data_IF_598030638147
#
_entry.id   IF_598030638147
#
_cell.length_a   1.000
_cell.length_b   1.000
_cell.length_c   1.000
_cell.angle_alpha   90.00
_cell.angle_beta   90.00
_cell.angle_gamma   90.00
#
_symmetry.space_group_name_H-M   'P 1'
#
loop_
_entity.id
_entity.type
_entity.pdbx_description
1 polymer ?
#
# COMPACT_ATOMS: atom_id res chain seq x y z
N UNK A 1 14.71 -18.12 -5.95
CA UNK A 1 14.98 -18.25 -7.06
C UNK A 1 15.33 -20.08 -6.62
N UNK A 2 15.71 -20.38 -5.80
CA UNK A 2 16.12 -21.91 -5.27
C UNK A 2 14.95 -23.10 -6.07
N UNK A 3 13.68 -22.71 -5.58
CA UNK A 3 12.78 -23.11 -6.21
C UNK A 3 12.35 -23.25 -7.75
N UNK A 4 12.87 -22.39 -8.37
CA UNK A 4 12.85 -22.40 -9.74
C UNK A 4 14.34 -22.65 -10.18
N UNK A 5 15.18 -23.57 -9.63
CA UNK A 5 16.46 -24.06 -9.91
C UNK A 5 16.30 -24.71 -10.73
N UNK A 6 16.47 -24.89 -12.33
CA UNK A 6 16.30 -25.99 -13.67
C UNK A 6 14.77 -25.64 -14.12
N UNK A 7 14.26 -24.95 -13.44
CA UNK A 7 12.64 -24.44 -13.99
C UNK A 7 13.18 -23.10 -15.03
N UNK A 8 14.30 -22.53 -15.62
CA UNK A 8 13.97 -21.34 -15.43
C UNK A 8 14.39 -20.20 -14.67
N UNK A 9 15.17 -20.18 -13.90
CA UNK A 9 15.97 -19.36 -13.21
C UNK A 9 16.72 -18.14 -13.41
N UNK A 10 17.31 -18.69 -14.75
CA UNK A 10 17.75 -17.19 -15.37
C UNK A 10 17.15 -16.64 -16.14
N UNK A 11 15.54 -16.65 -17.09
CA UNK A 11 14.87 -15.86 -16.97
C UNK A 11 14.15 -15.03 -15.93
N UNK A 12 13.56 -15.99 -14.99
CA UNK A 12 13.10 -14.92 -13.51
C UNK A 12 14.14 -13.90 -13.29
N UNK A 13 15.49 -14.36 -13.32
CA UNK A 13 16.34 -13.52 -12.77
C UNK A 13 16.85 -11.97 -13.82
N UNK A 14 16.56 -12.43 -15.24
CA UNK A 14 16.32 -11.47 -16.40
C UNK A 14 15.10 -10.22 -16.25
N UNK A 15 13.97 -10.99 -15.91
CA UNK A 15 12.70 -10.17 -15.86
C UNK A 15 12.67 -9.52 -14.54
N UNK A 16 13.09 -10.19 -13.65
CA UNK A 16 13.30 -9.55 -12.39
C UNK A 16 13.88 -8.26 -12.24
N UNK A 17 15.17 -8.33 -13.03
CA UNK A 17 15.96 -7.44 -12.74
C UNK A 17 15.67 -6.13 -13.86
N UNK A 18 14.86 -6.48 -15.22
CA UNK A 18 13.99 -5.54 -16.31
C UNK A 18 13.50 -4.88 -15.57
N UNK A 19 12.46 -5.68 -14.74
CA UNK A 19 11.13 -5.25 -13.92
C UNK A 19 11.43 -4.41 -12.71
N UNK A 20 12.71 -4.52 -12.41
CA UNK A 20 13.49 -3.31 -11.27
C UNK A 20 14.06 -1.73 -11.72
N UNK A 21 14.52 -2.42 -12.73
CA UNK A 21 15.04 -1.42 -13.51
C UNK A 21 14.19 -0.37 -14.60
N UNK A 22 13.60 -1.12 -15.36
CA UNK A 22 12.12 -0.04 -15.73
C UNK A 22 11.48 0.97 -14.73
N UNK A 23 11.34 0.71 -13.80
CA UNK A 23 10.64 1.42 -12.24
C UNK A 23 11.68 2.33 -12.28
N UNK A 24 13.03 2.26 -11.46
CA UNK A 24 13.85 3.05 -11.64
C UNK A 24 14.20 4.22 -12.71
N UNK A 25 14.31 3.05 -13.81
CA UNK A 25 14.62 4.57 -15.00
C UNK A 25 13.26 5.42 -15.42
N UNK A 26 11.95 4.85 -15.01
CA UNK A 26 10.77 5.52 -15.57
C UNK A 26 10.22 6.85 -14.53
N UNK A 27 10.66 7.02 -12.97
CA UNK A 27 10.36 8.06 -12.23
C UNK A 27 11.47 9.28 -12.52
N UNK A 28 12.50 9.09 -13.10
CA UNK A 28 13.07 9.97 -13.50
C UNK A 28 13.14 10.29 -14.74
N UNK A 29 12.39 9.94 -15.88
CA UNK A 29 12.07 10.08 -17.27
C UNK A 29 11.44 11.44 -17.28
N UNK A 30 12.07 12.72 -18.52
CA UNK A 30 11.28 13.93 -18.11
C UNK A 30 10.93 13.98 -19.52
N UNK A 31 10.68 12.89 -20.43
CA UNK A 31 9.83 12.80 -21.81
C UNK A 31 8.97 11.44 -21.80
N UNK A 32 7.85 12.04 -22.33
CA UNK A 32 7.00 11.02 -22.64
C UNK A 32 6.86 10.17 -23.75
N UNK A 33 7.93 9.96 -24.36
CA UNK A 33 7.71 9.27 -25.63
C UNK A 33 8.86 7.94 -24.56
N UNK A 34 9.96 8.28 -23.92
CA UNK A 34 10.89 7.02 -23.01
C UNK A 34 9.82 6.82 -22.08
N UNK A 35 8.91 7.41 -21.19
CA UNK A 35 8.38 7.23 -20.26
C UNK A 35 7.57 6.10 -20.60
N UNK A 36 6.72 5.95 -21.82
CA UNK A 36 6.24 4.96 -22.01
C UNK A 36 6.87 3.90 -22.63
N UNK A 37 8.33 3.83 -23.08
CA UNK A 37 8.80 2.66 -23.44
C UNK A 37 8.88 2.01 -22.14
N UNK A 38 9.27 2.99 -21.17
CA UNK A 38 9.62 2.21 -20.13
C UNK A 38 8.45 1.66 -19.13
N UNK A 39 7.62 2.25 -19.22
CA UNK A 39 6.20 1.99 -18.71
C UNK A 39 5.73 0.63 -19.39
N UNK A 40 5.67 0.18 -20.66
CA UNK A 40 5.27 -0.41 -21.76
C UNK A 40 6.29 -1.78 -21.30
N UNK A 41 7.75 -1.73 -21.13
CA UNK A 41 9.08 -2.28 -20.16
C UNK A 41 8.62 -3.14 -19.10
N UNK A 42 8.17 -2.37 -17.63
CA UNK A 42 7.79 -2.40 -16.88
C UNK A 42 6.55 -3.67 -17.18
N UNK A 43 5.97 -3.17 -17.93
CA UNK A 43 4.82 -3.93 -18.17
C UNK A 43 4.66 -5.61 -18.45
N UNK A 44 5.22 -5.49 -19.25
CA UNK A 44 5.79 -6.76 -20.36
C UNK A 44 6.67 -7.74 -19.35
N UNK A 45 7.98 -6.92 -18.65
CA UNK A 45 8.19 -7.85 -17.43
C UNK A 45 7.58 -8.55 -16.36
N UNK A 46 7.07 -7.74 -15.90
CA UNK A 46 6.03 -8.17 -14.83
C UNK A 46 5.16 -8.76 -15.17
N UNK A 47 4.67 -9.23 -16.50
CA UNK A 47 3.43 -9.91 -17.50
C UNK A 47 4.76 -11.59 -17.36
N UNK A 48 5.90 -11.77 -17.85
CA UNK A 48 6.35 -12.76 -17.56
C UNK A 48 6.60 -13.22 -16.20
N UNK A 49 6.81 -13.15 -15.92
CA UNK A 49 6.69 -12.51 -14.25
C UNK A 49 4.92 -13.50 -13.46
N UNK A 50 4.74 -13.14 -13.97
CA UNK A 50 3.12 -13.65 -13.62
C UNK A 50 2.84 -14.48 -14.15
N UNK A 51 3.27 -15.19 -15.55
CA UNK A 51 3.19 -16.85 -16.45
C UNK A 51 4.50 -17.79 -15.88
N UNK A 52 5.20 -17.47 -14.79
CA UNK A 52 6.66 -17.95 -14.17
C UNK A 52 6.03 -19.37 -14.67
N UNK A 53 4.85 -19.67 -14.26
CA UNK A 53 4.77 -21.17 -13.34
C UNK A 53 4.29 -21.63 -15.27
N UNK A 54 3.75 -21.18 -16.09
CA UNK A 54 3.21 -21.96 -16.99
C UNK A 54 2.04 -22.73 -17.01
N UNK A 55 1.39 -22.62 -15.93
CA UNK A 55 -0.39 -23.58 -15.91
C UNK A 55 -1.44 -22.65 -16.35
N UNK A 56 -2.48 -22.99 -16.43
CA UNK A 56 -3.45 -22.75 -17.25
C UNK A 56 -3.81 -21.25 -16.40
N UNK A 57 -3.68 -21.33 -14.85
CA UNK A 57 -4.47 -20.17 -13.41
C UNK A 57 -3.01 -18.96 -13.97
N UNK A 58 -2.08 -19.23 -14.26
CA UNK A 58 -1.27 -18.42 -14.71
C UNK A 58 -0.78 -17.60 -15.87
N UNK A 59 -1.71 -18.67 -17.10
CA UNK A 59 -1.65 -17.77 -18.23
C UNK A 59 -3.05 -17.06 -18.39
N UNK A 60 -3.97 -17.56 -17.80
CA UNK A 60 -5.34 -17.03 -17.81
C UNK A 60 -5.20 -15.56 -16.56
N UNK A 61 -4.19 -15.22 -15.92
CA UNK A 61 -3.58 -14.30 -14.93
C UNK A 61 -3.14 -13.83 -15.43
N UNK A 62 -2.41 -13.78 -16.86
CA UNK A 62 -1.28 -13.33 -17.25
C UNK A 62 -2.05 -12.11 -18.37
N UNK A 63 -3.08 -13.42 -18.83
CA UNK A 63 -3.63 -12.24 -20.16
C UNK A 63 -4.50 -11.49 -19.85
N UNK A 64 -5.29 -11.60 -18.87
CA UNK A 64 -5.99 -10.68 -17.90
C UNK A 64 -5.39 -9.29 -17.48
N UNK A 65 -4.10 -9.87 -17.12
CA UNK A 65 -3.48 -8.41 -16.74
C UNK A 65 -2.76 -7.43 -18.13
N UNK A 66 -2.57 -8.48 -19.04
CA UNK A 66 -1.64 -8.03 -20.40
C UNK A 66 -2.97 -7.11 -20.68
N UNK A 67 -4.07 -7.35 -21.46
CA UNK A 67 -4.31 -6.68 -22.02
C UNK A 67 -5.64 -5.61 -21.32
N UNK A 68 -5.53 -5.48 -19.58
CA UNK A 68 -5.67 -4.36 -18.82
C UNK A 68 -4.71 -3.12 -18.67
N UNK A 69 -3.45 -3.91 -19.07
CA UNK A 69 -2.69 -3.18 -18.78
C UNK A 69 -2.14 -2.62 -19.95
N UNK A 70 -2.20 -2.71 -21.09
CA UNK A 70 -2.03 -2.22 -22.40
C UNK A 70 -3.04 -0.91 -22.90
N UNK A 71 -4.82 -1.78 -22.07
CA UNK A 71 -5.83 -0.65 -22.44
C UNK A 71 -5.48 0.71 -21.74
N UNK A 72 -5.12 0.58 -20.54
CA UNK A 72 -4.40 1.84 -19.85
C UNK A 72 -2.78 2.26 -20.51
N UNK A 73 -1.82 1.85 -21.03
CA UNK A 73 -1.55 2.47 -21.67
C UNK A 73 -1.70 2.88 -23.22
N UNK A 74 -2.88 2.59 -23.83
CA UNK A 74 -3.25 3.45 -24.76
C UNK A 74 -3.81 4.64 -24.52
N UNK A 75 -4.59 4.31 -22.83
CA UNK A 75 -5.37 5.65 -23.11
C UNK A 75 -4.34 6.86 -22.06
N UNK A 76 -3.22 6.44 -21.66
CA UNK A 76 -2.37 7.16 -21.34
C UNK A 76 -1.05 7.59 -22.89
N UNK A 77 -1.21 6.71 -23.66
CA UNK A 77 -0.52 7.54 -25.33
C UNK A 77 -1.24 8.45 -25.54
N UNK A 78 -2.94 8.28 -25.61
CA UNK A 78 -3.69 9.33 -26.17
C UNK A 78 -3.36 11.06 -25.61
N UNK A 79 -3.58 10.53 -24.03
CA UNK A 79 -3.34 12.09 -23.10
C UNK A 79 -2.08 12.74 -23.74
N UNK A 80 -0.59 12.00 -23.54
CA UNK A 80 0.39 12.52 -24.11
C UNK A 80 0.48 13.00 -25.43
N UNK A 81 -0.39 12.12 -26.54
CA UNK A 81 -0.69 12.74 -28.02
C UNK A 81 -1.36 13.81 -27.77
N UNK A 82 -2.42 14.45 -27.06
CA UNK A 82 -3.05 15.34 -27.21
C UNK A 82 -2.17 16.58 -26.57
N UNK A 83 -1.10 16.47 -25.26
CA UNK A 83 -0.31 17.56 -24.82
C UNK A 83 0.89 17.89 -26.26
N UNK A 84 1.40 16.53 -26.50
CA UNK A 84 2.38 17.14 -27.74
C UNK A 84 1.33 17.47 -28.95
N UNK A 85 0.60 17.31 -29.76
CA UNK A 85 -0.33 18.12 -30.36
C UNK A 85 -0.09 19.60 -30.13
N UNK A 86 -0.45 20.01 -28.65
CA UNK A 86 -0.44 21.86 -28.37
C UNK A 86 0.58 21.85 -28.34
N UNK A 87 2.26 21.14 -27.85
CA UNK A 87 3.03 21.83 -27.43
C UNK A 87 4.23 21.54 -28.52
N UNK A 88 3.73 20.94 -29.32
CA UNK A 88 4.72 20.80 -30.75
C UNK A 88 6.52 19.56 -29.90
N UNK A 89 6.23 19.52 -28.40
CA UNK A 89 7.52 18.44 -27.47
C UNK A 89 6.79 17.94 -27.10
N UNK A 90 7.53 16.44 -27.19
CA UNK A 90 7.51 15.44 -25.98
C UNK A 90 7.93 15.86 -24.73
N UNK A 91 8.56 16.68 -23.96
CA UNK A 91 9.06 17.10 -22.94
C UNK A 91 8.25 17.46 -21.95
N UNK A 92 8.58 16.94 -20.82
CA UNK A 92 7.44 17.22 -19.75
C UNK A 92 7.45 18.80 -19.22
N UNK A 93 8.81 19.00 -19.03
CA UNK A 93 9.02 20.72 -19.29
C UNK A 93 8.16 21.92 -20.14
N UNK A 94 7.56 20.88 -21.76
CA UNK A 94 7.14 21.84 -22.64
C UNK A 94 5.37 21.24 -22.39
N UNK A 95 5.23 20.45 -21.70
CA UNK A 95 4.10 20.00 -21.23
C UNK A 95 3.55 21.17 -19.82
N UNK A 96 4.39 21.07 -19.52
CA UNK A 96 3.88 22.00 -17.70
C UNK A 96 3.57 23.71 -18.29
N UNK A 97 4.29 24.20 -19.21
CA UNK A 97 3.98 25.29 -19.86
C UNK A 97 2.80 25.60 -20.87
N UNK A 98 2.04 24.35 -20.80
CA UNK A 98 0.36 24.50 -21.97
C UNK A 98 -0.50 25.37 -21.19
N UNK A 99 -0.95 25.98 -21.72
CA UNK A 99 -2.59 26.71 -21.74
C UNK A 99 -3.48 25.83 -22.43
N UNK A 100 -4.19 24.61 -21.72
CA UNK A 100 -5.20 24.07 -22.42
C UNK A 100 -6.16 24.49 -22.11
N UNK A 101 -7.18 24.42 -22.95
CA UNK A 101 -8.89 24.85 -22.45
C UNK A 101 -9.17 23.97 -21.67
N UNK A 102 -10.26 24.48 -20.94
CA UNK A 102 -10.85 23.58 -19.53
C UNK A 102 -11.44 22.07 -20.14
N UNK A 103 -11.73 21.84 -21.46
CA UNK A 103 -12.44 20.49 -21.98
C UNK A 103 -11.45 19.77 -22.44
N UNK A 104 -10.59 20.30 -23.25
CA UNK A 104 -8.94 19.60 -23.32
C UNK A 104 -8.30 18.83 -21.56
N UNK A 105 -7.72 20.30 -21.25
CA UNK A 105 -7.20 19.39 -19.65
C UNK A 105 -7.89 18.34 -18.88
N UNK A 106 -9.68 18.59 -19.08
CA UNK A 106 -10.42 17.35 -18.55
C UNK A 106 -10.31 16.42 -19.31
N UNK A 107 -9.99 16.05 -20.71
CA UNK A 107 -9.98 14.71 -21.33
C UNK A 107 -8.69 14.55 -20.85
N UNK A 108 -7.51 15.21 -21.03
CA UNK A 108 -5.93 14.63 -20.61
C UNK A 108 -6.41 14.23 -19.56
N UNK A 109 -6.62 14.74 -18.38
CA UNK A 109 -7.06 14.38 -17.39
C UNK A 109 -7.66 12.90 -17.05
N UNK A 110 -9.13 12.75 -17.17
CA UNK A 110 -9.68 11.24 -17.34
C UNK A 110 -8.79 10.37 -18.01
N UNK A 111 -8.38 10.39 -19.24
CA UNK A 111 -7.13 9.26 -20.00
C UNK A 111 -6.54 9.14 -19.12
N UNK A 112 -5.64 10.02 -18.44
CA UNK A 112 -4.49 9.66 -17.59
C UNK A 112 -4.87 8.66 -16.45
N UNK A 113 -6.06 9.38 -15.40
CA UNK A 113 -6.26 9.25 -14.50
C UNK A 113 -6.98 7.74 -14.61
N UNK A 114 -7.76 7.46 -15.60
CA UNK A 114 -7.92 5.67 -16.11
C UNK A 114 -7.15 5.23 -16.65
N UNK A 115 -6.16 5.68 -17.15
CA UNK A 115 -4.99 4.87 -17.80
C UNK A 115 -3.93 4.64 -16.62
N UNK A 116 -3.57 5.08 -16.06
CA UNK A 116 -2.75 5.20 -14.79
C UNK A 116 -3.50 4.30 -13.68
N UNK A 117 -5.00 5.03 -13.41
CA UNK A 117 -5.74 3.56 -12.69
C UNK A 117 -5.66 2.20 -12.56
N UNK A 118 -5.48 2.23 -14.44
CA UNK A 118 -5.65 0.42 -14.41
C UNK A 118 -4.54 -0.10 -13.73
N UNK A 119 -3.17 0.49 -13.93
CA UNK A 119 -2.30 -0.17 -13.47
C UNK A 119 -1.86 0.29 -11.82
N UNK A 120 -2.26 0.72 -11.06
CA UNK A 120 -2.34 1.09 -9.52
C UNK A 120 -3.77 0.06 -9.39
N UNK A 121 -4.22 -0.68 -9.97
CA UNK A 121 -5.68 -1.96 -9.59
C UNK A 121 -6.56 -1.18 -8.79
N UNK A 122 -7.11 0.30 -9.40
CA UNK A 122 -8.00 1.18 -8.88
C UNK A 122 -9.61 0.22 -9.38
N UNK A 123 -10.42 0.43 -8.06
CA UNK A 123 -11.89 0.25 -9.01
C UNK A 123 -12.66 0.95 -9.78
N UNK A 124 -12.91 0.52 -10.94
CA UNK A 124 -13.21 -0.82 -11.44
C UNK A 124 -12.04 -1.31 -12.27
N UNK A 125 -10.89 -1.21 -12.65
CA UNK A 125 -9.85 -1.36 -12.99
C UNK A 125 -9.08 -2.56 -12.87
N UNK A 126 -9.30 -2.83 -11.35
CA UNK A 126 -8.71 -3.68 -10.18
C UNK A 126 -8.69 -5.47 -10.76
N UNK A 127 -9.56 -5.66 -11.51
CA UNK A 127 -9.91 -6.90 -12.02
C UNK A 127 -8.36 -7.78 -12.04
N UNK A 128 -7.75 -7.63 -12.51
CA UNK A 128 -6.29 -8.21 -12.99
C UNK A 128 -5.52 -8.52 -11.75
N UNK A 129 -5.51 -7.34 -10.50
CA UNK A 129 -4.65 -7.52 -10.07
C UNK A 129 -4.93 -8.71 -8.31
N UNK A 130 -6.00 -9.66 -8.26
CA UNK A 130 -6.69 -10.39 -7.33
C UNK A 130 -6.27 -11.92 -7.82
N UNK A 131 -6.34 -11.94 -9.35
CA UNK A 131 -5.34 -12.91 -10.36
C UNK A 131 -4.46 -12.67 -10.29
N UNK A 132 -3.39 -12.23 -10.73
CA UNK A 132 -2.23 -12.15 -11.30
C UNK A 132 -0.81 -11.82 -10.24
N UNK A 133 -1.43 -11.66 -8.92
CA UNK A 133 -0.50 -11.47 -7.36
C UNK A 133 -0.73 -12.86 -6.73
N UNK A 134 -1.44 -13.86 -6.98
CA UNK A 134 -1.36 -15.23 -6.66
C UNK A 134 -0.64 -16.16 -7.46
N UNK A 135 -1.22 -15.59 -8.76
CA UNK A 135 -0.03 -16.31 -9.89
C UNK A 135 1.43 -16.33 -9.90
N UNK A 136 1.97 -14.80 -9.84
CA UNK A 136 3.49 -14.28 -9.81
C UNK A 136 4.05 -14.95 -8.79
N UNK A 137 5.37 -15.21 -8.27
CA UNK A 137 6.10 -15.72 -7.40
C UNK A 137 5.75 -15.05 -6.88
N UNK A 138 6.21 -15.34 -5.07
CA UNK A 138 6.00 -14.29 -3.92
C UNK A 138 7.05 -13.19 -4.04
N UNK A 139 7.98 -13.23 -4.49
CA UNK A 139 9.23 -11.89 -4.50
C UNK A 139 8.73 -10.91 -5.40
N UNK A 140 8.20 -11.53 -6.65
CA UNK A 140 7.56 -10.57 -7.82
C UNK A 140 6.44 -10.07 -7.40
N UNK A 141 5.39 -10.85 -6.35
CA UNK A 141 4.38 -10.04 -6.06
C UNK A 141 4.48 -9.08 -5.06
N UNK A 142 5.39 -9.23 -4.19
CA UNK A 142 5.95 -8.47 -3.13
C UNK A 142 6.15 -7.27 -4.11
N UNK A 143 7.33 -6.76 -4.69
CA UNK A 143 7.31 -5.57 -5.87
C UNK A 143 6.33 -5.51 -6.75
N UNK A 144 5.73 -5.80 -7.16
CA UNK A 144 4.31 -5.56 -8.06
C UNK A 144 3.38 -4.61 -7.06
N UNK A 145 3.09 -5.48 -5.92
CA UNK A 145 2.07 -4.55 -5.20
C UNK A 145 3.06 -3.50 -4.13
N UNK A 146 4.02 -3.64 -3.98
CA UNK A 146 5.34 -3.09 -3.28
C UNK A 146 5.31 -1.72 -3.55
N UNK A 147 5.28 -1.59 -5.58
CA UNK A 147 6.14 -0.75 -6.01
C UNK A 147 5.31 -0.34 -7.07
N UNK A 148 5.12 -1.29 -8.33
CA UNK A 148 4.70 -1.66 -9.46
C UNK A 148 3.09 0.04 -9.59
N UNK A 149 2.73 -0.59 -8.59
CA UNK A 149 0.73 -0.06 -8.71
C UNK A 149 1.10 1.19 -8.27
N UNK A 150 2.11 2.14 -7.57
CA UNK A 150 2.68 2.79 -7.60
C UNK A 150 2.88 3.62 -8.33
N UNK A 151 3.27 3.59 -9.35
CA UNK A 151 3.92 3.65 -10.25
C UNK A 151 2.74 4.64 -11.66
N UNK A 152 1.39 3.78 -10.92
CA UNK A 152 0.62 4.08 -11.35
C UNK A 152 -0.23 5.40 -10.92
N UNK A 153 0.12 5.80 -9.32
CA UNK A 153 -0.36 6.45 -8.68
C UNK A 153 0.83 7.85 -9.02
N UNK A 154 2.33 7.61 -9.45
CA UNK A 154 2.96 8.22 -9.78
C UNK A 154 2.58 9.42 -11.03
N UNK A 155 2.20 8.48 -11.73
CA UNK A 155 1.20 9.08 -13.19
C UNK A 155 -0.13 9.56 -12.79
N UNK A 156 -0.89 9.35 -11.79
CA UNK A 156 -1.97 10.26 -11.70
C UNK A 156 -1.38 11.47 -10.98
N UNK A 157 -0.49 11.50 -9.88
CA UNK A 157 0.07 12.56 -9.44
C UNK A 157 0.80 13.77 -10.82
N UNK A 158 1.28 13.06 -11.71
CA UNK A 158 2.12 13.59 -12.90
C UNK A 158 1.41 14.12 -13.71
N UNK A 159 -0.14 13.57 -13.89
CA UNK A 159 -0.87 14.26 -15.13
C UNK A 159 -1.68 15.21 -14.38
N UNK A 160 -2.43 14.99 -13.13
CA UNK A 160 -3.22 15.86 -12.91
C UNK A 160 -2.48 17.11 -11.89
N UNK A 161 -1.50 16.63 -11.42
CA UNK A 161 -0.87 17.91 -10.83
C UNK A 161 0.13 18.79 -11.68
N UNK A 162 1.18 17.84 -11.58
CA UNK A 162 2.90 17.96 -11.93
C UNK A 162 2.46 18.94 -13.47
N UNK A 163 1.97 18.64 -14.58
CA UNK A 163 1.73 18.99 -15.78
C UNK A 163 0.01 19.14 -16.11
N UNK A 164 -0.86 19.16 -15.29
CA UNK A 164 -1.81 19.87 -15.70
C UNK A 164 -2.48 20.85 -13.89
N UNK A 165 -1.69 20.88 -13.12
CA UNK A 165 -1.92 22.19 -12.11
C UNK A 165 -3.13 21.84 -11.27
N UNK A 166 -3.64 20.48 -11.47
CA UNK A 166 -5.14 20.13 -10.71
C UNK A 166 -5.55 21.48 -10.66
N UNK A 167 -6.30 22.22 -11.72
CA UNK A 167 -7.34 23.10 -11.47
C UNK A 167 -8.90 23.15 -11.67
N UNK A 168 -9.17 21.65 -12.06
CA UNK A 168 -10.61 21.87 -11.21
C UNK A 168 -11.02 21.10 -10.38
N UNK A 169 -11.66 21.70 -9.42
CA UNK A 169 -12.35 20.81 -8.12
C UNK A 169 -12.91 19.37 -8.05
N UNK A 170 -13.88 19.29 -9.40
CA UNK A 170 -14.32 17.99 -9.78
C UNK A 170 -13.49 17.21 -9.82
N UNK A 171 -12.18 17.35 -10.15
CA UNK A 171 -11.10 16.24 -10.30
C UNK A 171 -10.71 15.66 -9.52
N UNK A 172 -10.32 16.64 -8.24
CA UNK A 172 -9.91 15.83 -6.93
C UNK A 172 -11.09 15.39 -6.21
N UNK A 173 -12.44 15.59 -6.49
CA UNK A 173 -13.74 14.60 -5.43
C UNK A 173 -13.64 13.78 -6.92
N UNK A 174 -13.75 13.55 -7.68
CA UNK A 174 -13.68 12.21 -8.82
C UNK A 174 -12.53 11.06 -8.15
N UNK A 175 -11.07 11.54 -8.15
CA UNK A 175 -10.28 10.70 -7.50
C UNK A 175 -10.45 10.70 -5.96
N UNK A 176 -10.98 11.43 -4.52
CA UNK A 176 -10.96 11.24 -3.66
C UNK A 176 -12.62 10.32 -3.52
N UNK A 177 -13.54 10.56 -4.35
CA UNK A 177 -14.39 9.21 -4.45
C UNK A 177 -14.36 7.79 -4.95
N UNK A 178 -13.63 7.68 -6.22
CA UNK A 178 -12.72 6.55 -6.26
C UNK A 178 -11.68 6.09 -5.64
N UNK A 179 -11.02 6.10 -4.69
CA UNK A 179 -10.20 5.77 -3.60
C UNK A 179 -10.96 5.58 -2.56
N UNK A 180 -12.44 6.47 -2.07
CA UNK A 180 -12.71 5.59 -1.39
C UNK A 180 -13.34 4.46 -1.40
N UNK A 181 -14.13 4.50 -2.58
CA UNK A 181 -15.17 3.14 -2.90
C UNK A 181 -13.68 2.17 -3.25
N UNK A 182 -12.94 2.34 -4.30
CA UNK A 182 -11.69 1.15 -3.61
C UNK A 182 -11.45 0.67 -2.28
N UNK A 183 -10.63 1.70 -1.34
CA UNK A 183 -10.82 1.06 -0.15
C UNK A 183 -11.86 0.18 0.59
N UNK A 184 -12.62 0.48 0.78
CA UNK A 184 -13.90 -0.45 1.34
C UNK A 184 -14.36 -1.35 0.61
N UNK A 185 -14.76 -1.40 -0.87
CA UNK A 185 -14.75 -2.92 -1.60
C UNK A 185 -13.72 -4.25 -1.85
N UNK A 186 -12.16 -3.24 -1.44
CA UNK A 186 -10.77 -3.63 -1.04
C UNK A 186 -10.95 -4.45 0.07
N UNK A 187 -11.24 -4.03 1.06
CA UNK A 187 -11.17 -4.82 2.08
C UNK A 187 -12.43 -5.76 2.47
N UNK A 188 -13.60 -5.49 1.79
CA UNK A 188 -14.84 -6.70 2.04
C UNK A 188 -14.50 -7.58 0.93
N UNK A 189 -13.92 -7.51 -0.39
CA UNK A 189 -13.44 -8.49 -1.11
C UNK A 189 -12.57 -9.61 -0.22
N UNK A 190 -11.54 -8.89 0.74
CA UNK A 190 -10.21 -9.46 1.15
C UNK A 190 -10.91 -10.06 2.26
N UNK A 191 -11.86 -9.81 2.98
CA UNK A 191 -12.33 -10.42 4.38
C UNK A 191 -13.23 -11.76 4.14
N UNK A 192 -14.00 -11.83 2.54
CA UNK A 192 -13.99 -13.21 2.24
C UNK A 192 -13.07 -14.07 1.55
N UNK A 193 -11.74 -13.84 1.50
CA UNK A 193 -10.95 -14.97 0.76
C UNK A 193 -10.45 -15.64 1.69
N UNK A 194 -10.23 -16.72 1.46
CA UNK A 194 -9.09 -18.05 1.94
C UNK A 194 -7.56 -18.26 1.29
N UNK A 195 -7.25 -17.51 -0.09
CA UNK A 195 -6.17 -17.70 -0.32
C UNK A 195 -4.92 -16.35 0.16
N UNK A 196 -4.58 -16.71 1.07
CA UNK A 196 -3.54 -15.85 1.40
C UNK A 196 -3.00 -14.29 0.49
N UNK A 197 -2.38 -15.05 -0.82
CA UNK A 197 -1.94 -13.81 -1.69
C UNK A 197 -3.12 -13.19 -2.08
N UNK A 198 -4.45 -14.10 -2.56
CA UNK A 198 -5.17 -13.16 -2.93
C UNK A 198 -5.86 -12.33 -1.89
N UNK A 199 -6.16 -12.79 -0.70
CA UNK A 199 -6.37 -11.76 0.25
C UNK A 199 -5.17 -10.37 0.31
N UNK A 200 -4.08 -10.59 0.45
CA UNK A 200 -3.52 -9.69 -0.17
C UNK A 200 -3.55 -8.78 -1.40
N UNK A 201 -3.59 -9.52 -2.10
CA UNK A 201 -3.92 -8.73 -3.59
C UNK A 201 -5.28 -7.62 -3.22
N UNK A 202 -6.41 -8.17 -2.36
CA UNK A 202 -7.53 -7.56 -2.21
C UNK A 202 -7.24 -5.92 -1.61
N UNK A 203 -6.05 -6.22 -0.73
CA UNK A 203 -5.80 -5.49 0.47
C UNK A 203 -4.69 -4.65 -0.27
N UNK A 204 -4.23 -4.26 -1.39
CA UNK A 204 -3.57 -3.42 -2.65
C UNK A 204 -5.09 -2.77 -2.64
N UNK A 205 -5.85 -2.98 -3.71
CA UNK A 205 -7.09 -2.40 -3.98
C UNK A 205 -7.36 -1.09 -2.54
N UNK A 206 -7.71 -1.76 -1.43
CA UNK A 206 -7.86 -0.81 -0.87
C UNK A 206 -6.77 0.01 -0.44
N UNK A 207 -5.42 -0.44 0.07
CA UNK A 207 -4.62 0.63 0.27
C UNK A 207 -4.09 1.76 -1.12
N UNK A 208 -3.84 1.51 -2.15
CA UNK A 208 -4.41 2.13 -3.17
C UNK A 208 -5.51 3.38 -3.05
N UNK A 209 -6.71 2.68 -2.64
CA UNK A 209 -7.80 3.24 -2.79
C UNK A 209 -7.49 4.88 -1.13
N UNK A 210 -6.83 4.51 -0.39
CA UNK A 210 -6.63 5.10 0.71
C UNK A 210 -5.12 6.24 0.30
N UNK A 211 -4.19 5.99 -0.66
CA UNK A 211 -3.35 6.87 -1.45
C UNK A 211 -4.05 7.67 -1.94
N UNK A 212 -5.06 6.96 -2.45
CA UNK A 212 -5.78 8.10 -3.93
C UNK A 212 -6.65 9.50 -3.12
N UNK A 213 -7.18 8.63 -1.88
CA UNK A 213 -8.09 9.92 -0.62
C UNK A 213 -6.83 10.91 -0.55
N UNK A 214 -5.82 10.80 -0.24
CA UNK A 214 -5.12 11.71 0.19
C UNK A 214 -4.75 12.60 -1.00
N UNK A 215 -3.98 12.14 -2.50
CA UNK A 215 -3.96 12.90 -4.13
C UNK A 215 -5.50 13.65 -3.88
N UNK A 216 -6.83 12.97 -4.20
CA UNK A 216 -7.35 13.63 -4.48
C UNK A 216 -8.23 15.02 -3.43
N UNK A 217 -8.12 15.02 -1.88
CA UNK A 217 -7.82 15.67 -1.04
C UNK A 217 -6.68 17.08 -1.36
N UNK A 218 -5.72 16.76 -1.86
CA UNK A 218 -4.14 17.45 -2.46
C UNK A 218 -4.91 18.03 -3.45
N UNK A 219 -5.36 17.41 -4.83
CA UNK A 219 -6.09 18.36 -6.06
C UNK A 219 -7.50 19.20 -5.16
N UNK A 220 -8.49 19.01 -4.44
CA UNK A 220 -8.75 19.83 -3.98
C UNK A 220 -8.74 20.91 -3.41
N UNK A 221 -7.55 21.04 -2.65
CA UNK A 221 -6.89 21.85 -2.14
C UNK A 221 -5.91 23.00 -3.31
N UNK A 222 -5.39 22.01 -4.21
CA UNK A 222 -5.03 23.17 -5.33
C UNK A 222 -5.44 24.00 -6.23
N UNK A 223 -7.30 23.27 -6.31
CA UNK A 223 -7.88 23.59 -6.98
C UNK A 223 -8.65 25.13 -6.36
N UNK A 224 -9.05 24.75 -5.09
CA UNK A 224 -9.96 25.77 -4.47
C UNK A 224 -8.43 26.71 -3.95
N UNK A 225 -7.16 26.79 -4.29
CA UNK A 225 -6.52 27.91 -3.69
C UNK A 225 -5.95 27.41 -2.13
N UNK A 226 -6.14 26.52 -1.53
CA UNK A 226 -5.79 25.85 -0.01
C UNK A 226 -4.71 25.55 0.09
N UNK A 227 -3.66 26.07 0.04
CA UNK A 227 -2.10 25.29 -0.62
C UNK A 227 -1.80 24.38 1.24
N UNK A 228 -2.37 24.68 2.44
CA UNK A 228 -1.70 23.75 3.05
C UNK A 228 -2.65 22.79 2.91
N UNK A 229 -4.16 22.72 2.99
CA UNK A 229 -5.07 21.66 2.54
C UNK A 229 -4.42 20.28 1.67
N UNK A 230 -3.75 20.78 0.27
CA UNK A 230 -3.17 20.91 -0.46
C UNK A 230 -1.92 19.90 -0.76
N UNK A 231 -0.91 20.28 0.77
CA UNK A 231 0.30 19.83 1.04
C UNK A 231 -0.10 18.95 2.26
N UNK A 232 -1.25 18.90 2.71
CA UNK A 232 -1.45 18.05 4.09
C UNK A 232 -2.32 16.62 3.25
N UNK A 233 -3.09 16.83 2.02
CA UNK A 233 -3.48 15.51 1.44
C UNK A 233 -2.48 15.01 0.75
N UNK A 234 -1.73 15.60 0.18
CA UNK A 234 -0.73 14.96 -0.46
C UNK A 234 0.74 13.98 0.38
N UNK A 235 0.86 14.80 1.46
CA UNK A 235 1.68 14.31 2.57
C UNK A 235 1.00 13.08 3.31
N UNK A 236 -0.34 13.02 3.71
CA UNK A 236 -1.07 12.11 3.52
C UNK A 236 -0.75 10.79 2.66
N UNK A 237 -0.96 11.40 1.46
CA UNK A 237 -0.83 10.10 0.22
C UNK A 237 0.73 9.88 0.10
N UNK A 238 1.54 10.28 0.27
CA UNK A 238 2.67 10.26 -0.56
C UNK A 238 3.30 9.39 1.08
N UNK A 239 3.08 9.53 2.19
CA UNK A 239 3.52 8.81 3.71
C UNK A 239 2.96 7.04 3.34
N UNK A 240 1.56 6.93 3.29
CA UNK A 240 0.87 5.88 2.68
C UNK A 240 1.59 5.55 1.88
N UNK A 241 1.57 5.69 0.92
CA UNK A 241 2.64 5.11 -0.82
C UNK A 241 3.91 4.74 -0.04
N UNK A 242 4.66 5.21 0.53
CA UNK A 242 5.95 4.67 1.34
C UNK A 242 5.52 3.56 2.55
N UNK A 243 5.09 3.69 3.04
CA UNK A 243 4.53 2.97 4.38
C UNK A 243 3.51 1.74 3.49
N UNK A 244 2.77 1.72 2.64
CA UNK A 244 2.63 0.72 1.83
C UNK A 244 3.29 -0.16 1.09
N UNK A 245 4.44 -0.20 0.66
CA UNK A 245 5.68 -0.82 -0.17
C UNK A 245 6.03 -1.38 0.64
N UNK A 246 5.82 -0.87 2.44
CA UNK A 246 7.35 -1.41 2.87
C UNK A 246 6.29 -2.78 3.79
N UNK A 247 5.51 -2.57 4.47
CA UNK A 247 4.94 -3.57 4.78
C UNK A 247 4.10 -4.27 3.98
N UNK A 248 3.47 -4.10 2.50
CA UNK A 248 3.31 -5.38 1.90
C UNK A 248 4.30 -5.83 1.36
N UNK A 249 5.33 -5.53 0.97
CA UNK A 249 6.77 -6.51 0.99
C UNK A 249 6.68 -6.97 1.69
N UNK A 250 7.17 -7.05 3.29
CA UNK A 250 7.07 -8.05 4.27
C UNK A 250 5.70 -8.76 4.25
N UNK A 251 4.64 -8.24 3.79
CA UNK A 251 3.18 -9.57 4.05
C UNK A 251 3.32 -10.33 2.94
N UNK A 252 3.78 -10.09 1.68
CA UNK A 252 3.76 -10.90 0.56
C UNK A 252 4.95 -11.67 0.81
N UNK A 253 6.30 -11.12 1.29
CA UNK A 253 7.23 -12.65 1.39
C UNK A 253 7.36 -13.07 2.72
N UNK A 254 6.58 -12.82 3.77
CA UNK A 254 5.83 -13.39 4.63
C UNK A 254 4.81 -14.71 4.23
N UNK A 255 3.81 -14.60 3.84
CA UNK A 255 3.42 -15.39 2.40
C UNK A 255 4.39 -16.17 1.76
N UNK A 256 4.98 -15.70 0.90
CA UNK A 256 6.29 -16.67 0.54
C UNK A 256 6.71 -17.33 1.47
N UNK A 257 7.18 -17.15 2.60
CA UNK A 257 8.15 -18.05 3.45
C UNK A 257 7.04 -19.25 3.92
N UNK A 258 5.48 -18.51 4.16
CA UNK A 258 4.84 -19.76 4.41
C UNK A 258 4.18 -20.84 3.63
N UNK A 259 4.47 -20.34 1.85
CA UNK A 259 4.11 -21.06 1.21
C UNK A 259 5.06 -22.23 0.85
N UNK A 260 6.63 -21.53 0.66
CA UNK A 260 7.61 -22.05 0.86
C UNK A 260 7.81 -23.63 2.11
N UNK A 261 7.06 -23.54 3.03
CA UNK A 261 6.74 -24.69 4.02
C UNK A 261 6.03 -25.39 3.82
N UNK A 262 5.11 -25.21 3.66
CA UNK A 262 3.59 -25.68 3.82
C UNK A 262 2.74 -25.98 2.15
N UNK A 263 3.25 -25.65 1.06
CA UNK A 263 3.29 -25.83 -0.45
C UNK A 263 1.59 -25.72 -0.44
N UNK A 264 1.16 -24.72 0.20
CA UNK A 264 -0.41 -24.50 -0.25
C UNK A 264 -0.62 -22.55 -0.16
N UNK A 265 -1.52 -22.14 -0.27
CA UNK A 265 -1.73 -20.86 -0.44
C UNK A 265 -3.22 -21.13 0.62
N UNK A 266 -3.86 -21.69 1.03
CA UNK A 266 -5.18 -22.14 1.78
C UNK A 266 -4.87 -21.57 3.14
N UNK A 267 -5.10 -21.22 3.50
CA UNK A 267 -5.45 -20.33 4.96
C UNK A 267 -5.63 -22.00 5.91
N UNK A 268 -7.13 -22.71 5.03
CA UNK A 268 -7.58 -23.54 6.33
C UNK A 268 -6.44 -24.60 6.67
N UNK A 269 -5.57 -25.04 5.87
CA UNK A 269 -4.70 -25.58 5.64
C UNK A 269 -3.19 -25.51 6.44
N UNK A 270 -3.39 -24.09 6.59
CA UNK A 270 -2.51 -23.91 7.86
C UNK A 270 -2.81 -23.95 9.01
N UNK A 271 -2.31 -23.20 9.97
CA UNK A 271 -1.99 -23.23 11.84
C UNK A 271 -1.25 -23.60 12.12
N UNK A 272 -0.87 -22.89 13.48
CA UNK A 272 0.04 -23.27 14.51
C UNK A 272 1.81 -22.71 14.14
N UNK A 273 1.65 -22.23 13.47
CA UNK A 273 2.94 -21.85 12.34
C UNK A 273 3.64 -20.94 13.07
N UNK A 274 3.08 -19.73 14.04
CA UNK A 274 3.64 -19.34 15.36
C UNK A 274 4.79 -19.53 16.07
N UNK A 275 4.81 -21.22 16.58
CA UNK A 275 5.53 -21.94 17.08
C UNK A 275 6.61 -22.77 16.23
N UNK A 276 6.45 -23.16 14.89
CA UNK A 276 7.44 -23.95 14.03
C UNK A 276 8.26 -22.70 13.23
N UNK A 277 7.76 -21.42 13.20
CA UNK A 277 7.69 -20.34 12.28
C UNK A 277 8.23 -18.93 12.91
N UNK A 278 8.97 -19.11 14.47
CA UNK A 278 8.66 -17.83 15.40
C UNK A 278 9.34 -16.41 14.32
N UNK A 279 10.29 -16.34 13.69
CA UNK A 279 10.71 -15.22 13.15
C UNK A 279 9.79 -14.60 12.32
N UNK A 280 9.72 -15.47 10.93
CA UNK A 280 8.25 -15.55 10.11
C UNK A 280 7.02 -15.10 10.73
N UNK A 281 6.58 -15.73 12.13
CA UNK A 281 5.50 -15.38 12.75
C UNK A 281 5.59 -13.84 13.12
N UNK A 282 6.54 -13.41 13.82
CA UNK A 282 6.58 -12.03 14.39
C UNK A 282 6.57 -10.89 13.42
N UNK A 283 7.60 -11.30 11.95
CA UNK A 283 7.65 -10.27 11.15
C UNK A 283 5.92 -10.00 10.47
N UNK A 284 5.68 -11.52 10.13
CA UNK A 284 4.11 -11.00 9.40
C UNK A 284 3.25 -10.24 10.71
N UNK A 285 3.22 -10.68 11.86
CA UNK A 285 2.83 -10.38 12.63
C UNK A 285 2.92 -8.57 12.55
N UNK A 286 4.57 -7.76 12.66
CA UNK A 286 4.26 -6.27 12.81
C UNK A 286 3.89 -6.22 11.52
N UNK A 287 4.09 -6.57 10.29
CA UNK A 287 3.00 -6.60 8.69
C UNK A 287 1.68 -6.69 9.50
N UNK A 288 1.07 -7.38 9.87
CA UNK A 288 -0.98 -7.23 10.09
C UNK A 288 -0.99 -6.29 10.58
N UNK A 289 0.23 -5.65 11.96
CA UNK A 289 -0.26 -4.65 12.93
C UNK A 289 -0.17 -3.15 11.92
N UNK A 290 0.73 -3.05 11.37
CA UNK A 290 0.98 -1.99 10.09
C UNK A 290 0.05 -1.79 9.53
N UNK A 291 -0.39 -2.87 8.34
CA UNK A 291 -1.55 -2.41 7.55
C UNK A 291 -2.67 -2.11 8.51
N UNK A 292 -3.21 -2.66 9.16
CA UNK A 292 -4.23 -2.67 10.12
C UNK A 292 -4.32 -1.04 11.03
N UNK A 293 -3.40 -0.31 10.42
CA UNK A 293 -3.33 1.03 11.12
C UNK A 293 -2.89 1.33 12.83
N UNK A 294 -2.37 0.23 13.42
CA UNK A 294 -2.66 0.48 14.44
C UNK A 294 -1.34 1.23 15.42
N UNK A 295 -1.51 1.90 15.82
CA UNK A 295 -0.79 2.98 16.74
C UNK A 295 0.62 1.54 17.34
N UNK A 296 1.86 2.00 17.44
CA UNK A 296 2.78 3.40 16.37
C UNK A 296 3.02 3.12 15.43
N UNK A 297 2.50 2.15 15.20
CA UNK A 297 3.18 1.63 13.29
C UNK A 297 3.23 2.32 12.02
N UNK A 298 3.94 2.67 11.42
CA UNK A 298 3.98 3.45 9.87
C UNK A 298 2.25 3.47 9.52
N UNK A 299 1.85 2.43 9.15
CA UNK A 299 0.09 2.47 8.60
C UNK A 299 -0.58 3.68 9.66
N UNK A 300 -0.80 3.69 10.84
CA UNK A 300 -1.39 4.47 11.40
C UNK A 300 -1.01 6.04 11.58
N UNK A 301 0.41 6.32 11.08
CA UNK A 301 0.95 7.18 10.80
C UNK A 301 0.34 8.21 9.87
N UNK A 302 0.60 7.68 8.77
CA UNK A 302 -0.17 7.48 7.12
C UNK A 302 -1.43 7.94 7.15
N UNK A 303 -2.09 6.90 7.75
CA UNK A 303 -3.79 7.35 7.96
C UNK A 303 -4.25 8.40 8.31
N UNK A 304 -3.47 8.85 9.92
CA UNK A 304 -3.31 9.82 10.30
C UNK A 304 -3.58 11.25 9.71
N UNK A 305 -2.49 11.31 9.20
CA UNK A 305 -2.41 12.85 8.04
C UNK A 305 -3.48 12.57 6.90
N UNK A 306 -4.00 11.38 6.43
CA UNK A 306 -4.82 11.54 5.57
C UNK A 306 -6.21 11.68 6.40
N UNK A 307 -6.49 11.53 7.95
CA UNK A 307 -7.82 11.84 8.59
C UNK A 307 -7.27 13.33 8.31
N UNK A 308 -6.23 13.67 9.15
CA UNK A 308 -6.65 15.60 9.08
C UNK A 308 -6.46 16.01 8.33
N UNK A 309 -6.24 15.71 6.46
CA UNK A 309 -6.20 16.54 5.71
C UNK A 309 -7.93 16.57 5.14
N UNK A 310 -8.42 15.09 5.32
CA UNK A 310 -10.10 15.34 5.41
C UNK A 310 -11.30 16.12 6.24
N UNK A 311 -10.70 16.13 7.60
CA UNK A 311 -11.41 16.80 8.95
C UNK A 311 -11.02 18.35 8.18
N UNK A 312 -9.66 18.88 7.84
CA UNK A 312 -8.99 20.12 6.95
C UNK A 312 -10.47 20.41 6.24
N UNK A 313 -10.24 19.81 5.33
CA UNK A 313 -11.43 19.43 3.75
C UNK A 313 -12.89 20.18 4.48
N UNK A 314 -13.36 19.07 5.74
CA UNK A 314 -14.59 19.00 5.98
C UNK A 314 -15.08 21.07 6.57
N UNK A 315 -14.05 22.00 7.43
CA UNK A 315 -14.18 22.92 7.55
C UNK A 315 -13.80 24.22 6.77
N UNK A 316 -13.80 23.84 5.23
CA UNK A 316 -13.69 24.28 4.09
C UNK A 316 -15.05 25.12 4.15
N UNK A 317 -14.94 26.37 3.50
CA UNK A 317 -16.53 27.02 2.86
C UNK A 317 -17.37 26.38 1.54
N UNK A 318 -16.97 26.01 0.79
CA UNK A 318 -17.69 24.65 -0.36
C UNK A 318 -18.25 24.08 0.38
N UNK A 319 -19.48 24.12 -0.07
CA UNK A 319 -20.81 22.97 -0.03
C UNK A 319 -19.85 21.53 -0.47
N UNK A 320 -19.48 21.10 -1.01
CA UNK A 320 -18.72 19.84 -1.90
C UNK A 320 -18.26 19.35 -0.95
N UNK A 321 -17.14 20.11 -0.38
CA UNK A 321 -16.11 19.93 0.05
C UNK A 321 -16.62 19.26 1.83
N UNK A 322 -17.55 20.22 2.31
CA UNK A 322 -18.08 19.47 3.40
C UNK A 322 -19.09 18.87 3.39
N UNK A 323 -18.94 18.36 2.15
CA UNK A 323 -20.43 17.00 2.27
C UNK A 323 -19.40 15.52 1.63
N UNK A 324 -18.30 15.95 0.35
CA UNK A 324 -17.69 14.55 0.52
C UNK A 324 -16.83 14.32 1.69
N UNK A 325 -16.05 15.57 2.05
CA UNK A 325 -14.86 14.93 3.20
C UNK A 325 -15.72 13.95 4.55
N UNK A 326 -16.60 14.73 4.98
CA UNK A 326 -17.24 13.52 6.12
C UNK A 326 -17.44 12.24 5.44
N UNK A 327 -18.06 11.71 4.59
CA UNK A 327 -18.41 10.86 3.15
C UNK A 327 -17.23 9.88 3.64
N UNK A 328 -15.95 10.24 2.96
CA UNK A 328 -14.89 9.94 3.31
C UNK A 328 -13.83 9.26 4.14
N UNK A 329 -14.22 10.21 5.36
CA UNK A 329 -13.79 9.94 6.82
C UNK A 329 -14.40 8.87 7.07
N UNK A 330 -16.21 8.62 6.90
CA UNK A 330 -16.63 6.67 7.61
C UNK A 330 -15.99 6.32 6.51
N UNK A 331 -16.00 6.72 5.31
CA UNK A 331 -15.13 5.23 4.54
C UNK A 331 -13.93 5.19 4.96
N UNK A 332 -13.14 5.44 4.81
CA UNK A 332 -12.15 5.34 5.58
C UNK A 332 -11.55 4.93 6.89
N UNK A 333 -12.46 5.19 7.84
CA UNK A 333 -12.96 4.61 9.61
C UNK A 333 -13.34 2.92 9.02
N UNK A 334 -14.29 2.99 8.29
CA UNK A 334 -14.72 1.46 8.43
C UNK A 334 -13.98 0.43 7.23
N UNK A 335 -13.18 1.04 6.66
CA UNK A 335 -11.89 0.02 5.55
C UNK A 335 -10.68 -0.30 6.79
N UNK A 336 -10.13 0.67 7.42
CA UNK A 336 -9.32 0.73 8.83
C UNK A 336 -10.18 -0.36 9.72
N UNK A 337 -11.39 -0.57 10.10
CA UNK A 337 -12.50 -1.60 11.32
C UNK A 337 -12.20 -2.94 10.56
N UNK A 338 -12.56 -3.08 9.20
CA UNK A 338 -12.35 -4.11 8.34
C UNK A 338 -10.69 -4.48 8.23
N UNK A 339 -10.20 -3.97 8.02
CA UNK A 339 -8.64 -4.43 7.50
C UNK A 339 -8.14 -5.75 9.32
N UNK A 340 -8.22 -4.56 9.92
CA UNK A 340 -7.75 -4.87 11.43
C UNK A 340 -8.63 -6.31 11.73
N UNK A 341 -10.10 -6.14 11.46
CA UNK A 341 -10.76 -7.56 11.45
C UNK A 341 -9.69 -8.57 10.75
N UNK A 342 -9.89 -8.22 9.46
CA UNK A 342 -9.18 -9.20 8.00
C UNK A 342 -8.13 -9.98 8.68
N UNK A 343 -6.91 -9.01 9.40
CA UNK A 343 -5.64 -9.25 9.62
C UNK A 343 -5.55 -10.52 10.76
N UNK A 344 -6.51 -10.29 12.30
CA UNK A 344 -6.55 -10.76 13.10
C UNK A 344 -7.31 -12.14 12.80
N UNK A 345 -7.91 -12.10 11.25
CA UNK A 345 -8.34 -13.49 11.05
C UNK A 345 -7.10 -14.37 10.24
N UNK A 346 -6.16 -13.49 9.83
CA UNK A 346 -5.32 -14.08 8.61
C UNK A 346 -4.10 -14.69 9.60
N UNK A 347 -3.79 -13.59 10.68
CA UNK A 347 -2.84 -13.95 11.77
C UNK A 347 -3.26 -15.62 12.38
N UNK A 348 -4.50 -15.24 12.92
CA UNK A 348 -4.93 -16.13 13.82
C UNK A 348 -5.31 -17.68 13.38
N UNK A 349 -5.84 -17.52 11.89
CA UNK A 349 -5.53 -19.00 11.45
C UNK A 349 -4.61 -19.34 10.63
N UNK A 350 -3.69 -18.54 10.53
CA UNK A 350 -2.66 -18.92 9.69
C UNK A 350 -1.21 -19.58 10.84
N UNK A 351 -1.32 -18.63 11.74
CA UNK A 351 -0.20 -18.77 12.96
C UNK A 351 -0.29 -19.53 14.33
N UNK A 352 -1.86 -19.11 15.08
CA UNK A 352 -1.83 -19.52 16.01
C UNK A 352 -2.47 -20.91 15.78
N UNK A 353 -3.52 -21.72 17.18
CA UNK A 353 -4.05 -23.05 17.08
C UNK A 353 -3.43 -23.89 17.20
N UNK A 354 -3.46 -25.44 15.92
CA UNK A 354 -3.03 -26.31 15.77
C UNK A 354 -2.95 -26.54 14.67
N UNK A 355 -2.06 -27.55 14.05
CA UNK A 355 -1.60 -27.12 12.53
C UNK A 355 -2.81 -28.36 12.36
N UNK A 356 -2.94 -27.72 10.99
CA UNK A 356 -4.60 -28.55 10.06
C UNK A 356 -4.41 -28.97 8.88
N UNK A 357 -2.91 -29.55 9.01
CA UNK A 357 -2.21 -30.37 7.65
C UNK A 357 -1.10 -30.81 8.81
N UNK A 358 -0.59 -32.27 7.38
CA UNK A 358 0.80 -32.57 7.52
C UNK A 358 1.90 -31.52 7.51
N UNK A 359 1.83 -30.96 6.93
CA UNK A 359 3.04 -30.21 6.24
C UNK A 359 3.15 -29.08 7.25
N UNK A 360 1.90 -28.44 7.68
CA UNK A 360 1.60 -27.63 8.64
C UNK A 360 2.26 -27.97 9.80
N UNK A 361 2.25 -29.17 10.31
CA UNK A 361 2.56 -29.83 11.68
C UNK A 361 3.89 -30.00 11.33
N UNK A 362 4.88 -30.12 10.27
CA UNK A 362 5.98 -30.39 9.74
C UNK A 362 6.90 -29.10 9.63
N UNK A 363 6.56 -28.14 9.37
CA UNK A 363 6.96 -26.86 9.04
C UNK A 363 7.82 -26.79 9.76
N UNK A 364 9.18 -25.61 9.63
CA UNK A 364 10.02 -25.17 10.34
C UNK A 364 10.10 -23.56 9.83
N UNK A 365 11.43 -22.79 10.45
CA UNK A 365 11.54 -21.60 9.82
C UNK A 365 12.61 -21.76 8.70
N UNK A 366 12.41 -21.05 7.89
CA UNK A 366 13.10 -20.34 6.36
C UNK A 366 14.23 -19.99 6.56
N UNK A 367 15.24 -20.31 5.35
CA UNK A 367 16.59 -20.05 5.66
C UNK A 367 16.28 -18.72 5.49
N UNK A 368 17.75 -18.32 6.87
CA UNK A 368 18.30 -17.22 6.76
C UNK A 368 18.06 -16.21 6.15
N UNK A 369 18.39 -15.85 4.75
CA UNK A 369 17.94 -14.21 4.36
C UNK A 369 17.03 -14.27 3.64
N UNK A 370 15.53 -15.43 3.93
CA UNK A 370 14.44 -14.83 4.08
C UNK A 370 13.89 -14.31 4.50
N UNK A 371 14.02 -14.93 6.57
CA UNK A 371 14.16 -14.37 7.55
C UNK A 371 14.42 -13.02 7.90
N UNK A 372 16.07 -13.12 7.16
CA UNK A 372 16.40 -11.31 7.72
C UNK A 372 15.97 -10.54 6.48
N UNK A 373 15.36 -10.52 5.28
CA UNK A 373 15.07 -9.91 4.83
C UNK A 373 13.03 -9.47 4.95
N UNK A 374 12.77 -10.11 5.68
CA UNK A 374 11.10 -10.08 6.64
C UNK A 374 11.61 -9.00 7.51
N UNK A 375 12.42 -9.16 8.73
CA UNK A 375 13.01 -8.12 9.49
C UNK A 375 13.06 -6.90 9.28
N UNK A 376 14.08 -7.04 8.44
CA UNK A 376 14.69 -5.93 7.77
C UNK A 376 13.48 -4.96 7.41
N UNK A 377 12.29 -5.42 6.48
CA UNK A 377 11.05 -4.60 6.73
C UNK A 377 10.29 -4.52 7.64
N UNK A 378 10.12 -5.14 8.74
CA UNK A 378 9.10 -5.08 9.81
C UNK A 378 10.70 -4.18 10.96
N UNK A 379 11.66 -3.87 11.02
CA UNK A 379 12.30 -3.32 11.32
C UNK A 379 11.67 -1.81 10.59
N UNK A 380 12.37 -1.40 9.20
CA UNK A 380 11.23 -0.49 8.59
C UNK A 380 9.77 0.09 9.08
N UNK A 381 8.80 -0.77 9.01
CA UNK A 381 7.35 -0.50 9.52
C UNK A 381 7.82 0.20 11.09
N UNK A 382 8.09 -0.09 11.55
CA UNK A 382 8.50 0.13 12.96
C UNK A 382 9.53 1.87 13.12
N UNK A 383 10.26 1.70 12.41
CA UNK A 383 11.19 3.51 12.35
C UNK A 383 10.20 4.20 11.63
N UNK A 384 9.65 3.97 10.72
CA UNK A 384 8.84 4.66 9.71
C UNK A 384 7.58 5.18 10.69
N UNK A 385 7.12 4.45 11.56
CA UNK A 385 5.96 4.67 12.81
C UNK A 385 6.72 5.58 13.80
N UNK A 386 7.57 4.84 14.40
CA UNK A 386 7.84 5.61 15.72
C UNK A 386 8.72 6.82 15.25
N UNK A 387 9.54 6.41 14.56
CA UNK A 387 10.74 8.02 14.06
C UNK A 387 9.68 9.06 12.99
N UNK A 388 8.68 8.77 12.95
CA UNK A 388 7.79 9.74 12.13
C UNK A 388 7.64 11.32 12.35
N UNK A 389 8.26 11.38 14.29
CA UNK A 389 8.61 13.06 13.64
C UNK A 389 9.73 13.17 12.84
N UNK A 390 10.85 12.37 12.37
CA UNK A 390 11.68 12.80 11.69
C UNK A 390 11.65 12.72 10.00
N UNK A 391 10.45 11.57 10.16
CA UNK A 391 10.26 11.25 8.47
C UNK A 391 9.07 12.13 7.38
N UNK A 392 8.29 12.54 8.97
CA UNK A 392 7.09 13.46 8.41
C UNK A 392 7.99 14.80 7.63
N UNK A 393 8.59 15.88 8.14
CA UNK A 393 9.01 16.69 7.70
C UNK A 393 9.74 16.35 6.10
N UNK A 394 10.46 15.41 5.62
CA UNK A 394 11.41 14.91 4.75
C UNK A 394 9.84 14.36 3.40
N UNK A 395 8.98 14.26 4.15
CA UNK A 395 7.64 13.54 2.79
C UNK A 395 6.87 15.01 3.04
N UNK A 396 6.89 15.77 4.28
CA UNK A 396 6.28 17.41 3.45
C UNK A 396 6.87 17.96 2.87
N UNK A 397 8.07 18.19 2.64
CA UNK A 397 8.76 18.91 1.68
C UNK A 397 8.30 18.47 0.19
N UNK A 398 8.91 17.01 0.09
CA UNK A 398 8.18 17.05 -1.22
C UNK A 398 7.22 17.48 -1.70
N UNK A 399 5.92 16.93 -1.12
CA UNK A 399 4.13 17.46 -0.97
C UNK A 399 3.90 18.66 -1.01
N UNK A 400 4.84 19.96 -0.30
CA UNK A 400 4.96 21.53 -0.55
C UNK A 400 5.43 21.63 -1.72
N UNK A 401 7.09 21.12 -2.35
CA UNK A 401 7.35 21.09 -3.69
C UNK A 401 6.82 20.68 -4.26
N UNK A 402 5.56 19.91 -4.68
CA UNK A 402 4.73 19.26 -5.42
C UNK A 402 3.53 20.89 -5.96
N UNK A 403 3.25 20.91 -4.46
CA UNK A 403 2.55 22.16 -4.72
C UNK A 403 2.49 23.70 -4.85
N UNK A 404 3.95 24.06 -4.59
CA UNK A 404 4.99 25.49 -4.66
C UNK A 404 3.82 26.19 -4.12
N UNK A 405 4.31 25.54 -2.52
CA UNK A 405 3.66 26.25 -1.29
C UNK A 405 5.22 26.67 -0.31
N UNK A 406 5.09 26.97 0.76
CA UNK A 406 5.55 27.48 2.06
C UNK A 406 5.20 26.09 2.70
N UNK A 407 6.47 25.92 3.31
CA UNK A 407 6.83 24.65 4.51
C UNK A 407 5.98 24.73 5.33
N UNK A 408 5.04 23.55 5.68
CA UNK A 408 4.25 23.62 7.04
C UNK A 408 4.82 22.72 8.05
N UNK A 409 4.64 23.36 8.89
CA UNK A 409 5.05 22.53 10.34
C UNK A 409 4.42 21.43 10.61
N UNK A 410 5.08 20.05 10.68
CA UNK A 410 4.19 18.91 10.72
C UNK A 410 4.57 18.00 11.55
N UNK A 411 6.31 18.73 12.75
CA UNK A 411 6.29 17.97 14.01
C UNK A 411 7.05 18.93 14.61
N UNK A 412 7.06 18.86 16.22
CA UNK A 412 7.86 19.80 16.56
C UNK A 412 8.61 18.79 18.02
N UNK A 413 10.26 18.77 17.60
CA UNK A 413 10.52 17.49 18.68
C UNK A 413 9.93 15.99 18.42
N UNK A 414 9.95 15.28 19.22
CA UNK A 414 9.18 14.01 19.01
C UNK A 414 7.94 13.58 18.89
N UNK A 415 7.08 14.94 18.67
CA UNK A 415 5.17 15.43 18.42
C UNK A 415 4.89 15.33 17.35
N UNK A 416 4.49 14.88 16.64
CA UNK A 416 3.61 15.21 15.49
C UNK A 416 2.51 16.31 15.63
N UNK A 417 2.59 17.20 14.44
CA UNK A 417 1.47 18.46 14.78
C UNK A 417 0.67 18.61 14.30
N UNK A 418 -1.07 18.37 14.05
CA UNK A 418 -2.31 18.46 13.87
C UNK A 418 -2.49 19.62 12.74
N UNK A 419 -3.78 19.12 11.89
CA UNK A 419 -3.20 20.32 10.93
C UNK A 419 -4.31 21.86 11.63
N UNK A 420 -4.96 21.04 13.11
CA UNK A 420 -6.09 22.28 13.49
C UNK A 420 -5.23 22.46 14.91
N UNK A 421 -5.10 23.46 15.50
CA UNK A 421 -3.87 23.76 16.20
C UNK A 421 -5.41 23.54 18.10
N UNK A 422 -6.71 23.18 17.76
CA UNK A 422 -8.00 22.38 18.85
C UNK A 422 -7.60 20.96 19.03
N UNK A 423 -6.64 19.92 18.28
CA UNK A 423 -6.75 19.08 17.54
C UNK A 423 -5.39 18.48 18.83
N UNK A 424 -5.20 17.88 19.96
CA UNK A 424 -3.97 17.09 20.26
C UNK A 424 -2.75 16.58 19.64
N UNK A 425 -1.86 16.79 20.30
CA UNK A 425 -0.06 16.70 19.11
C UNK A 425 -0.02 14.98 19.69
N UNK A 426 0.35 14.37 19.09
CA UNK A 426 1.06 13.35 19.00
C UNK A 426 2.16 12.26 19.08
N UNK A 427 2.65 11.69 20.06
CA UNK A 427 4.25 11.35 20.23
C UNK A 427 4.48 9.64 19.67
N UNK A 428 4.27 9.22 18.64
CA UNK A 428 4.54 7.65 17.96
C UNK A 428 5.64 7.46 18.90
N UNK A 429 6.51 8.09 19.10
CA UNK A 429 7.79 7.93 19.78
C UNK A 429 7.41 6.93 21.14
N UNK A 430 6.53 7.64 21.91
CA UNK A 430 6.01 7.53 23.66
C UNK A 430 5.00 6.48 23.14
N UNK A 431 3.88 6.79 22.33
CA UNK A 431 3.19 5.53 22.05
C UNK A 431 4.02 4.20 22.10
N UNK A 432 4.73 4.05 21.36
CA UNK A 432 5.83 3.14 21.17
C UNK A 432 6.69 2.07 22.31
N UNK A 433 6.78 3.43 22.96
CA UNK A 433 7.51 3.06 24.50
C UNK A 433 6.56 2.44 25.57
N UNK A 434 5.49 2.85 25.56
CA UNK A 434 4.23 2.73 26.32
C UNK A 434 3.96 1.19 26.17
N UNK A 435 3.75 1.11 24.67
CA UNK A 435 3.57 -0.15 23.97
C UNK A 435 4.10 -1.43 24.14
N UNK A 436 5.49 -1.10 24.43
CA UNK A 436 6.32 -1.99 25.00
C UNK A 436 6.23 -2.20 26.38
N UNK A 437 6.00 -1.26 27.34
CA UNK A 437 6.18 -1.50 28.74
C UNK A 437 5.13 -2.08 28.97
N UNK A 438 3.56 -1.50 28.48
CA UNK A 438 2.15 -2.32 29.16
C UNK A 438 2.24 -3.72 29.83
N UNK A 439 2.65 -4.79 29.02
CA UNK A 439 2.73 -6.17 29.05
C UNK A 439 3.89 -6.27 29.91
N UNK A 440 4.77 -5.51 30.14
CA UNK A 440 6.02 -5.77 31.52
C UNK A 440 4.87 -5.67 32.50
N UNK A 441 4.23 -4.55 32.62
CA UNK A 441 3.46 -4.18 34.13
C UNK A 441 3.00 -5.37 34.61
N UNK A 442 1.74 -6.08 33.61
CA UNK A 442 1.11 -7.46 34.70
C UNK A 442 2.20 -8.29 34.72
N UNK A 443 3.71 -8.73 34.18
CA UNK A 443 4.30 -9.47 34.85
C UNK A 443 5.29 -8.77 35.49
N UNK A 444 5.43 -7.85 35.74
CA UNK A 444 5.87 -7.53 37.58
C UNK A 444 5.06 -7.83 38.54
N UNK A 445 3.92 -7.09 38.03
CA UNK A 445 3.03 -7.13 39.41
C UNK A 445 2.96 -9.16 40.10
N UNK A 446 3.11 -10.16 38.88
CA UNK A 446 3.12 -11.23 38.88
C UNK A 446 3.80 -11.61 39.68
N UNK A 447 5.54 -11.42 39.52
CA UNK A 447 6.41 -11.72 39.88
C UNK A 447 6.81 -11.22 41.53
N UNK A 448 6.21 -10.21 41.67
CA UNK A 448 6.24 -9.36 43.13
C UNK A 448 5.19 -10.38 43.88
N UNK A 449 3.89 -10.78 43.40
CA UNK A 449 2.98 -11.08 44.45
C UNK A 449 3.27 -13.04 44.34
N UNK A 450 3.76 -13.55 43.28
CA UNK A 450 4.25 -15.22 43.57
C UNK A 450 5.56 -15.55 43.57
N UNK A 451 6.30 -14.58 43.37
CA UNK A 451 7.71 -15.07 43.78
C UNK A 451 8.54 -16.30 42.81
N UNK A 452 9.19 -16.99 43.13
CA UNK A 452 10.06 -18.10 42.52
C UNK A 452 8.98 -19.40 41.60
N UNK A 453 8.01 -18.70 42.53
CA UNK A 453 7.09 -20.60 42.24
C UNK A 453 6.16 -20.56 40.91
N UNK A 454 6.99 -19.80 39.52
CA UNK A 454 6.41 -19.84 38.21
C UNK A 454 6.94 -21.48 37.69
N UNK A 455 5.42 -22.20 37.29
CA UNK A 455 5.36 -23.11 36.21
C UNK A 455 5.59 -22.03 34.88
N UNK A 456 5.94 -21.99 34.12
CA UNK A 456 6.00 -21.64 32.73
C UNK A 456 5.25 -21.82 32.18
N UNK A 457 4.83 -22.96 32.06
CA UNK A 457 4.40 -23.67 30.66
C UNK A 457 3.05 -24.83 31.40
N UNK A 458 1.95 -24.80 30.98
CA UNK A 458 0.91 -25.65 31.10
C UNK A 458 0.55 -25.92 29.89
N UNK A 459 0.80 -27.44 29.26
CA UNK A 459 0.15 -28.16 28.51
C UNK A 459 -1.27 -28.39 28.82
N UNK A 460 -2.18 -28.14 28.17
CA UNK A 460 -3.83 -28.22 28.22
C UNK A 460 -4.59 -27.95 26.72
N UNK A 461 -5.61 -28.50 26.54
CA UNK A 461 -6.25 -28.11 25.32
C UNK A 461 -6.73 -27.09 25.11
N UNK A 462 -6.91 -26.93 23.99
CA UNK A 462 -7.41 -25.21 23.51
C UNK A 462 -8.71 -25.44 23.97
N UNK A 463 -8.38 -23.71 24.86
CA UNK A 463 -10.16 -23.44 25.00
C UNK A 463 -11.22 -23.58 23.65
N UNK A 464 -12.34 -24.37 23.57
CA UNK A 464 -13.05 -24.51 22.34
C UNK A 464 -14.07 -23.83 22.57
N UNK A 465 -14.39 -22.96 23.25
CA UNK A 465 -16.16 -21.85 23.14
C UNK A 465 -17.08 -22.67 24.30
N UNK A 466 -16.59 -24.11 25.05
CA UNK A 466 -17.61 -24.66 25.24
C UNK A 466 -17.93 -25.85 24.39
N UNK A 467 -17.05 -25.93 23.53
CA UNK A 467 -17.78 -27.27 22.88
C UNK A 467 -15.63 -27.86 22.84
N UNK A 468 -16.63 -29.52 23.72
CA UNK A 468 -15.18 -30.33 24.18
C UNK A 468 -15.61 -31.77 23.58
#
# INVERSE_FOLDING_TARGET
>A
VEEYRGRGAWSMGFFMNLFIASMVALVVMDNAFYFIILFEMMSLASWFLVIADQDDESIHAGLLYFFIAHAGSVLIMIAFFLMWQQSGSLNFASFRSLSLSPGLASAVFLLGFFGFGAKAGMLPLHSWLPRAHPAAPSHASALMSGVMVKIGIFGIIKIGIDLLGATELWWGIVVLGFGAVSSVLGVLYALAEHDIKRLLAWHTVENIGIILMGVGVGMVGMATQHPVLAALGLLGALYHLLNHAVFKGLLFLGAGAVIYRVHTRDMEKMGGLGKLMPWTGLAFLIGCMSISALPPLNGFISEWYTYQSLFSMSHSGDFIMRLSAPIAIVMLAITGALAAMCFVKVYGISFCGGARSERAAQAREVPWPMTLSMLLLALLCILLGAGASVVAPIISSVATTLVNTHPITVSEGLLLVPAQASQAMLSPAVMFILLLALPLLPLLVYLALRGKQQKFRRHGDPWACGYG
#
